data_IF_444307764458
#
_entry.id   IF_444307764458
#
_cell.length_a   1.000
_cell.length_b   1.000
_cell.length_c   1.000
_cell.angle_alpha   90.00
_cell.angle_beta   90.00
_cell.angle_gamma   90.00
#
_symmetry.space_group_name_H-M   'P 1'
#
loop_
_entity.id
_entity.type
_entity.pdbx_description
1 polymer ?
#
# COMPACT_ATOMS: atom_id res chain seq x y z
N UNK A 1 -7.09 7.03 9.89
CA UNK A 1 -7.55 6.40 9.24
C UNK A 1 -7.93 6.26 7.90
N UNK A 2 -7.28 7.22 6.86
CA UNK A 2 -8.05 7.24 6.08
C UNK A 2 -7.93 6.20 4.76
N UNK A 3 -8.52 6.05 4.18
CA UNK A 3 -8.47 4.31 3.40
C UNK A 3 -7.68 5.02 2.01
N UNK A 4 -6.85 3.94 1.09
CA UNK A 4 -6.11 4.53 0.07
C UNK A 4 -7.34 5.10 -0.84
N UNK A 5 -7.10 6.38 -1.66
CA UNK A 5 -7.35 7.02 -2.70
C UNK A 5 -7.80 5.71 -3.80
N UNK A 6 -7.55 5.30 -4.06
CA UNK A 6 -6.98 4.38 -5.34
C UNK A 6 -8.31 2.76 -5.16
N UNK A 7 -8.34 2.62 -3.93
CA UNK A 7 -8.91 1.48 -3.11
C UNK A 7 -10.36 2.20 -2.98
N UNK A 8 -11.12 3.44 -3.09
CA UNK A 8 -12.16 4.08 -2.91
C UNK A 8 -12.69 3.83 -4.50
N UNK A 9 -11.92 4.48 -5.50
CA UNK A 9 -12.21 4.92 -6.65
C UNK A 9 -12.91 3.76 -7.53
N UNK A 10 -12.20 2.52 -6.90
CA UNK A 10 -12.37 1.52 -7.54
C UNK A 10 -13.32 0.62 -7.29
N UNK A 11 -14.10 1.40 -5.44
CA UNK A 11 -14.99 0.33 -5.25
C UNK A 11 -16.19 1.20 -6.03
N UNK A 12 -17.51 0.89 -5.83
CA UNK A 12 -19.07 1.11 -6.02
C UNK A 12 -19.58 0.88 -5.04
N UNK A 13 -20.91 1.54 -4.51
CA UNK A 13 -22.03 1.54 -3.80
C UNK A 13 -23.24 0.46 -4.54
N UNK A 14 -23.36 -1.14 -4.90
CA UNK A 14 -24.50 -0.76 -5.49
C UNK A 14 -25.68 -0.94 -4.81
N UNK A 15 -26.30 -0.17 -4.84
CA UNK A 15 -27.62 0.49 -4.10
C UNK A 15 -28.53 -0.82 -4.08
N UNK A 16 -29.44 -0.80 -2.67
CA UNK A 16 -30.10 -1.51 -2.64
C UNK A 16 -31.18 -0.48 -1.75
N UNK A 17 -31.44 -1.48 -0.05
CA UNK A 17 -32.37 -0.67 0.35
C UNK A 17 -31.75 1.10 0.82
N UNK A 18 -30.50 1.33 0.04
CA UNK A 18 -30.08 2.52 0.07
C UNK A 18 -30.18 3.66 1.37
N UNK A 19 -29.55 2.63 2.25
CA UNK A 19 -28.52 2.65 3.54
C UNK A 19 -27.39 3.73 3.42
N UNK A 20 -27.04 3.75 2.76
CA UNK A 20 -25.57 4.52 2.81
C UNK A 20 -25.84 6.13 2.12
N UNK A 21 -24.80 7.25 2.08
CA UNK A 21 -25.00 8.34 2.02
C UNK A 21 -25.26 8.95 0.45
N UNK A 22 -26.06 9.46 0.42
CA UNK A 22 -26.58 10.30 -0.74
C UNK A 22 -25.58 11.24 -1.76
N UNK A 23 -24.63 11.65 -0.46
CA UNK A 23 -23.51 12.73 -0.99
C UNK A 23 -22.49 12.43 -1.00
N UNK A 24 -22.13 11.47 -0.37
CA UNK A 24 -20.56 10.88 -0.36
C UNK A 24 -19.94 9.42 -0.58
N UNK A 25 -21.64 8.55 -1.07
CA UNK A 25 -21.03 7.26 -1.41
C UNK A 25 -20.84 7.53 -2.69
N UNK A 26 -19.45 6.59 -2.62
CA UNK A 26 -19.77 6.25 -4.71
C UNK A 26 -20.75 5.03 -5.13
N UNK A 27 -21.92 5.67 -5.71
CA UNK A 27 -22.72 4.88 -6.06
C UNK A 27 -22.90 5.59 -7.74
N UNK A 28 -22.36 6.53 -7.90
CA UNK A 28 -22.68 6.84 -9.45
C UNK A 28 -21.41 6.37 -9.99
N UNK A 29 -21.35 6.22 -11.38
CA UNK A 29 -20.02 6.02 -12.21
C UNK A 29 -18.71 7.46 -12.30
N UNK A 30 -19.13 8.42 -11.98
CA UNK A 30 -18.65 9.98 -11.79
C UNK A 30 -17.93 9.72 -10.10
N UNK A 31 -18.11 9.08 -9.72
CA UNK A 31 -18.13 9.41 -7.79
C UNK A 31 -19.06 9.83 -7.27
N UNK A 32 -18.82 10.12 -5.89
CA UNK A 32 -19.78 10.98 -4.92
C UNK A 32 -20.46 12.26 -5.55
N UNK A 33 -21.56 12.08 -5.85
CA UNK A 33 -22.39 13.32 -5.69
C UNK A 33 -21.49 14.78 -5.25
N UNK A 34 -21.23 15.05 -3.92
CA UNK A 34 -20.33 15.84 -3.39
C UNK A 34 -18.88 16.32 -3.83
N UNK A 35 -18.89 15.55 -4.72
CA UNK A 35 -17.13 16.01 -5.84
C UNK A 35 -17.62 17.29 -6.86
N UNK A 36 -19.16 17.34 -7.42
CA UNK A 36 -20.32 18.42 -8.12
C UNK A 36 -20.59 18.95 -7.88
N UNK A 37 -21.02 19.48 -6.28
CA UNK A 37 -22.04 20.53 -5.79
C UNK A 37 -21.06 21.19 -4.99
N UNK A 38 -21.39 22.17 -5.59
CA UNK A 38 -20.64 23.29 -4.50
C UNK A 38 -21.92 23.67 -2.67
N UNK A 39 -22.90 23.27 -3.06
CA UNK A 39 -23.77 23.23 -1.57
C UNK A 39 -24.39 22.22 -1.77
N UNK A 40 -24.02 21.49 -0.34
CA UNK A 40 -24.37 20.40 0.40
C UNK A 40 -25.56 20.80 1.19
N UNK A 41 -26.84 20.10 0.51
CA UNK A 41 -27.88 20.49 1.44
C UNK A 41 -28.29 18.86 2.06
N UNK A 42 -28.31 18.62 3.33
CA UNK A 42 -28.83 18.01 4.28
C UNK A 42 -27.31 16.55 4.42
N UNK A 43 -26.80 16.80 4.45
CA UNK A 43 -25.23 16.26 4.57
C UNK A 43 -25.37 14.58 5.02
N UNK A 44 -26.22 14.65 6.01
CA UNK A 44 -26.52 13.56 6.32
C UNK A 44 -27.48 12.79 5.97
N UNK A 45 -28.17 12.93 4.77
CA UNK A 45 -29.11 12.32 3.52
C UNK A 45 -29.26 10.81 2.97
N UNK A 46 -30.07 10.25 3.55
CA UNK A 46 -29.50 8.41 2.91
C UNK A 46 -30.12 8.34 1.42
N UNK A 47 -29.65 7.71 0.41
CA UNK A 47 -30.43 7.61 -0.60
C UNK A 47 -31.81 7.14 -0.32
N UNK A 48 -31.95 6.50 0.51
CA UNK A 48 -33.48 5.96 0.84
C UNK A 48 -34.47 6.73 1.58
N UNK A 49 -34.39 7.90 2.06
CA UNK A 49 -34.75 9.33 2.26
C UNK A 49 -35.06 10.26 1.24
N UNK A 50 -34.71 9.96 0.04
CA UNK A 50 -34.99 10.40 -1.37
C UNK A 50 -36.01 9.46 -2.04
N UNK A 51 -36.03 8.58 -1.46
CA UNK A 51 -37.25 7.16 -2.32
C UNK A 51 -38.06 7.12 -0.97
N UNK A 52 -39.48 7.79 -1.13
CA UNK A 52 -40.53 7.69 -0.40
C UNK A 52 -41.54 7.00 -0.76
N UNK A 53 -41.95 6.24 -0.38
CA UNK A 53 -43.10 5.02 -0.84
C UNK A 53 -43.36 4.45 -2.25
N UNK A 54 -41.78 3.67 -2.75
CA UNK A 54 -42.13 3.26 -3.94
C UNK A 54 -41.95 4.28 -4.80
N UNK A 55 -42.31 5.84 -4.87
CA UNK A 55 -42.04 6.96 -5.94
C UNK A 55 -41.12 7.59 -5.67
N UNK A 56 -40.23 7.95 -6.77
CA UNK A 56 -39.16 9.17 -6.67
C UNK A 56 -39.90 10.16 -6.47
N UNK A 57 -39.06 11.44 -5.34
CA UNK A 57 -39.49 12.55 -5.22
C UNK A 57 -38.64 13.28 -6.12
N UNK A 58 -39.10 13.50 -7.27
CA UNK A 58 -38.31 14.05 -8.65
C UNK A 58 -38.50 15.97 -7.92
N UNK A 59 -39.35 16.20 -7.49
CA UNK A 59 -39.10 17.64 -6.92
C UNK A 59 -37.72 17.66 -6.19
N UNK A 60 -38.15 17.05 -5.09
CA UNK A 60 -36.88 17.22 -3.79
C UNK A 60 -35.26 16.80 -4.63
N UNK A 61 -35.18 15.77 -5.72
CA UNK A 61 -33.96 14.95 -6.10
C UNK A 61 -33.64 16.57 -7.42
N UNK A 62 -34.54 17.18 -7.79
CA UNK A 62 -33.98 18.07 -8.38
C UNK A 62 -33.78 19.73 -7.79
N UNK A 63 -34.24 20.00 -6.54
CA UNK A 63 -33.54 21.16 -5.97
C UNK A 63 -32.28 20.36 -5.21
N UNK A 64 -32.09 19.20 -4.64
CA UNK A 64 -30.70 18.59 -4.11
C UNK A 64 -29.78 18.77 -5.31
N UNK A 65 -29.37 18.24 -6.51
CA UNK A 65 -28.73 17.99 -7.54
C UNK A 65 -29.07 18.78 -8.94
N UNK A 66 -30.26 19.55 -9.20
CA UNK A 66 -30.31 20.11 -10.17
C UNK A 66 -30.72 19.50 -11.54
N UNK A 67 -31.08 19.97 -12.48
CA UNK A 67 -31.79 19.50 -13.96
C UNK A 67 -30.46 18.51 -14.60
N UNK A 68 -29.05 18.79 -14.49
CA UNK A 68 -28.27 18.53 -15.26
C UNK A 68 -27.93 17.08 -15.08
N UNK A 69 -28.13 16.71 -13.62
CA UNK A 69 -27.59 15.67 -13.12
C UNK A 69 -28.59 14.47 -12.66
N UNK A 70 -29.85 14.62 -12.86
CA UNK A 70 -31.01 13.83 -12.40
C UNK A 70 -31.15 12.55 -13.15
N UNK A 71 -31.00 12.71 -14.69
CA UNK A 71 -31.08 11.31 -14.96
C UNK A 71 -30.21 10.03 -14.63
N UNK A 72 -29.20 10.25 -14.27
CA UNK A 72 -27.90 9.41 -14.12
C UNK A 72 -28.37 8.92 -12.89
N UNK A 73 -28.90 9.68 -11.92
CA UNK A 73 -29.38 9.58 -10.52
C UNK A 73 -30.64 9.03 -10.54
N UNK A 74 -31.98 9.34 -11.27
CA UNK A 74 -33.10 8.55 -11.05
C UNK A 74 -33.12 6.91 -11.91
N UNK A 75 -32.20 6.78 -12.70
CA UNK A 75 -31.72 5.75 -13.34
C UNK A 75 -31.19 4.66 -11.90
N UNK A 76 -30.35 5.06 -11.24
CA UNK A 76 -29.47 4.59 -9.98
C UNK A 76 -30.48 4.04 -9.04
N UNK A 77 -31.29 5.24 -8.79
CA UNK A 77 -32.30 5.18 -7.13
C UNK A 77 -33.39 4.34 -7.66
N UNK A 78 -33.76 4.11 -9.51
CA UNK A 78 -34.69 3.29 -9.86
C UNK A 78 -34.86 1.60 -9.46
N UNK A 79 -33.39 1.83 -9.29
CA UNK A 79 -32.83 0.50 -8.80
C UNK A 79 -33.26 0.04 -7.48
N UNK A 80 -33.47 0.90 -7.13
CA UNK A 80 -33.21 0.20 -5.20
C UNK A 80 -34.13 -0.75 -5.31
N UNK A 81 -33.69 -2.24 -4.33
CA UNK A 81 -34.82 -2.87 -3.77
C UNK A 81 -34.18 -3.66 -2.80
N UNK A 82 -35.30 -4.31 -1.66
CA UNK A 82 -35.13 -4.74 -0.63
C UNK A 82 -33.94 -5.48 -0.20
N UNK A 83 -33.23 -5.54 1.01
CA UNK A 83 -31.44 -5.95 0.70
C UNK A 83 -30.66 -5.24 1.43
N UNK A 84 -29.86 -5.31 1.95
CA UNK A 84 -28.55 -4.90 2.43
C UNK A 84 -27.55 -4.21 1.18
N UNK A 85 -27.03 -2.26 0.99
CA UNK A 85 -26.89 -1.90 0.06
C UNK A 85 -24.68 -3.09 -0.04
N UNK A 86 -24.45 -3.29 -0.82
CA UNK A 86 -23.30 -3.93 -1.51
C UNK A 86 -21.96 -2.80 -1.73
N UNK A 87 -21.44 -2.64 -1.31
CA UNK A 87 -20.12 -2.37 -1.90
C UNK A 87 -18.86 -3.11 -3.21
N UNK A 88 -19.49 -2.96 -4.27
CA UNK A 88 -18.50 -3.44 -5.32
C UNK A 88 -17.32 -3.23 -5.70
N UNK A 89 -16.03 -4.16 -5.52
CA UNK A 89 -14.85 -4.37 -5.92
C UNK A 89 -14.67 -4.10 -7.66
N UNK A 90 -14.42 -3.11 -8.21
CA UNK A 90 -14.57 -3.02 -9.50
C UNK A 90 -13.34 -3.64 -10.27
N UNK A 91 -12.43 -3.81 -9.46
CA UNK A 91 -11.22 -4.88 -10.84
C UNK A 91 -11.67 -6.19 -10.57
N UNK A 92 -12.83 -6.62 -9.68
CA UNK A 92 -12.89 -8.32 -9.60
C UNK A 92 -13.90 -8.66 -10.72
N UNK A 93 -14.11 -9.79 -11.18
CA UNK A 93 -15.23 -9.80 -12.33
C UNK A 93 -16.25 -10.27 -11.21
N UNK A 94 -16.34 -10.65 -10.10
CA UNK A 94 -17.13 -10.93 -8.91
C UNK A 94 -18.03 -9.77 -8.35
N UNK A 95 -17.17 -8.68 -8.39
CA UNK A 95 -17.47 -7.63 -7.47
C UNK A 95 -17.16 -7.81 -6.11
N UNK A 96 -15.81 -8.76 -5.64
CA UNK A 96 -15.62 -8.92 -3.86
C UNK A 96 -14.11 -8.48 -3.97
N UNK A 97 -14.11 -8.13 -2.71
CA UNK A 97 -12.81 -7.04 -2.19
C UNK A 97 -12.03 -7.85 -1.85
N UNK A 98 -10.72 -8.17 -2.41
CA UNK A 98 -8.96 -9.06 -1.33
C UNK A 98 -8.45 -7.84 -1.68
N UNK A 99 -7.53 -8.17 -0.20
CA UNK A 99 -6.34 -7.87 -0.07
C UNK A 99 -5.28 -7.80 -1.12
N UNK A 100 -5.70 -9.34 -1.59
CA UNK A 100 -4.92 -9.88 -2.99
C UNK A 100 -4.94 -8.43 -4.31
N UNK A 101 -6.12 -8.49 -4.44
CA UNK A 101 -6.85 -7.64 -5.69
C UNK A 101 -6.36 -6.21 -5.71
N UNK A 102 -6.33 -5.80 -4.55
CA UNK A 102 -6.05 -4.31 -4.03
C UNK A 102 -4.62 -3.70 -4.31
N UNK A 103 -3.79 -5.09 -3.87
CA UNK A 103 -2.21 -4.89 -3.77
C UNK A 103 -2.15 -5.16 -5.29
N UNK A 104 -2.40 -5.74 -5.74
CA UNK A 104 -2.02 -5.70 -7.59
C UNK A 104 -2.46 -5.19 -8.24
N UNK A 105 -3.56 -4.09 -7.65
CA UNK A 105 -3.47 -2.47 -8.49
C UNK A 105 -2.69 -1.73 -8.08
N UNK A 106 -2.38 -1.20 -7.18
CA UNK A 106 -1.55 -0.36 -6.61
C UNK A 106 -0.10 -0.58 -6.61
N UNK A 107 0.24 -1.54 -6.59
CA UNK A 107 1.75 -1.88 -6.75
C UNK A 107 1.97 -1.71 -8.17
N UNK A 108 3.48 -0.58 -8.16
CA UNK A 108 4.29 -0.81 -9.10
C UNK A 108 5.20 -2.02 -9.45
N UNK A 109 4.94 -2.97 -10.82
CA UNK A 109 6.01 -3.71 -10.63
C UNK A 109 7.22 -3.63 -11.64
N UNK A 110 8.49 -3.77 -10.59
CA UNK A 110 9.15 -3.72 -11.16
C UNK A 110 10.33 -5.85 -12.11
N UNK A 111 11.18 -5.36 -12.82
CA UNK A 111 11.32 -6.38 -13.55
C UNK A 111 12.16 -7.36 -12.48
N UNK A 112 12.12 -8.98 -12.66
CA UNK A 112 12.68 -9.61 -11.76
C UNK A 112 13.80 -9.37 -11.82
N UNK A 113 14.30 -9.11 -10.43
CA UNK A 113 15.77 -8.99 -10.20
C UNK A 113 16.51 -10.74 -9.87
N UNK A 114 18.14 -10.95 -10.60
CA UNK A 114 18.66 -11.98 -10.09
C UNK A 114 18.71 -12.49 -9.00
N UNK A 115 19.42 -10.82 -8.06
CA UNK A 115 19.22 -10.73 -6.33
C UNK A 115 18.41 -11.29 -5.54
N UNK A 116 17.00 -11.03 -6.29
CA UNK A 116 15.74 -10.98 -4.88
C UNK A 116 15.46 -12.01 -4.45
N UNK A 117 15.65 -13.34 -5.84
CA UNK A 117 16.16 -14.85 -5.50
C UNK A 117 16.53 -15.07 -4.65
N UNK A 118 18.21 -14.40 -4.12
CA UNK A 118 19.15 -14.76 -3.33
C UNK A 118 18.61 -13.99 -1.84
N UNK A 119 18.11 -13.32 -1.70
CA UNK A 119 17.80 -12.18 -0.75
C UNK A 119 17.14 -12.77 -0.23
N UNK A 120 15.78 -13.06 -0.99
CA UNK A 120 14.40 -14.15 -0.68
C UNK A 120 14.25 -15.61 -0.50
N UNK A 121 15.34 -16.34 -0.63
CA UNK A 121 15.44 -17.72 -0.66
C UNK A 121 14.75 -18.37 0.28
N UNK A 122 13.85 -19.06 0.47
CA UNK A 122 13.53 -20.10 1.52
C UNK A 122 14.08 -20.63 2.62
N UNK A 123 15.31 -20.90 2.55
CA UNK A 123 16.06 -21.18 2.81
C UNK A 123 16.89 -20.35 4.17
N UNK A 124 16.40 -19.23 3.52
CA UNK A 124 17.05 -18.37 4.56
C UNK A 124 16.05 -17.87 5.55
N UNK A 125 16.24 -17.90 6.75
CA UNK A 125 15.45 -16.97 8.01
C UNK A 125 15.54 -15.65 7.56
N UNK A 126 14.34 -14.96 7.71
CA UNK A 126 13.42 -13.87 7.66
C UNK A 126 14.81 -12.49 7.94
N UNK A 127 15.29 -12.96 9.27
CA UNK A 127 16.48 -11.79 9.46
C UNK A 127 17.52 -11.62 8.66
N UNK A 128 18.19 -12.87 8.29
CA UNK A 128 19.07 -12.53 6.90
C UNK A 128 18.41 -11.94 5.79
N UNK A 129 17.18 -12.37 5.44
CA UNK A 129 16.86 -11.47 4.00
C UNK A 129 17.10 -10.19 4.34
N UNK A 130 16.34 -9.74 5.27
CA UNK A 130 16.19 -8.29 5.82
C UNK A 130 17.40 -7.51 5.81
N UNK A 131 18.61 -7.74 6.56
CA UNK A 131 19.95 -8.10 6.44
C UNK A 131 20.36 -7.67 5.35
N UNK A 132 20.71 -8.69 4.46
CA UNK A 132 21.13 -8.65 2.89
C UNK A 132 20.26 -7.97 1.68
N UNK A 133 19.08 -7.58 2.05
CA UNK A 133 18.15 -6.10 1.23
C UNK A 133 18.56 -4.99 2.43
N UNK A 134 18.73 -4.94 3.40
CA UNK A 134 19.43 -3.48 3.96
C UNK A 134 20.99 -3.61 3.33
N UNK A 135 21.50 -4.06 3.13
CA UNK A 135 22.88 -4.07 2.41
C UNK A 135 22.98 -4.10 1.24
N UNK A 136 22.10 -4.41 -0.11
CA UNK A 136 22.13 -4.37 -1.01
C UNK A 136 21.48 -2.72 -1.50
N UNK A 137 20.76 -2.12 -0.53
CA UNK A 137 20.40 -0.92 -0.89
C UNK A 137 20.78 0.20 0.25
N UNK A 138 22.09 -0.31 0.47
CA UNK A 138 23.24 0.89 1.82
C UNK A 138 22.28 1.57 2.75
N UNK A 139 21.52 0.67 3.17
CA UNK A 139 20.42 0.94 4.29
C UNK A 139 20.36 0.42 5.30
N UNK A 140 21.81 -0.02 5.89
CA UNK A 140 22.10 -0.82 7.15
C UNK A 140 22.45 0.14 7.62
N UNK A 141 22.17 -0.25 9.64
CA UNK A 141 22.47 1.08 10.69
C UNK A 141 23.87 0.91 10.84
N UNK A 142 25.04 1.42 9.88
CA UNK A 142 26.10 1.95 10.27
C UNK A 142 26.84 3.14 10.56
N UNK A 143 27.66 3.30 11.24
CA UNK A 143 28.08 5.05 11.42
C UNK A 143 27.76 5.95 10.05
N UNK A 144 28.74 5.40 8.98
CA UNK A 144 28.88 5.74 7.89
C UNK A 144 27.76 5.99 7.02
N UNK A 145 26.50 5.47 7.33
CA UNK A 145 24.95 6.08 6.73
C UNK A 145 24.61 6.99 7.39
N UNK A 146 24.89 6.54 8.77
CA UNK A 146 24.59 7.65 9.26
C UNK A 146 25.15 9.51 9.93
N UNK A 147 26.54 9.03 9.33
CA UNK A 147 27.26 10.31 8.69
C UNK A 147 27.07 11.06 7.04
N UNK A 148 26.28 9.94 6.49
CA UNK A 148 25.55 10.24 5.41
C UNK A 148 24.35 11.55 5.79
N UNK A 149 24.18 10.90 6.40
CA UNK A 149 22.55 11.75 6.54
C UNK A 149 22.72 12.76 7.75
N UNK A 150 23.86 13.36 7.72
CA UNK A 150 24.51 14.76 8.35
C UNK A 150 24.22 14.99 9.82
N UNK A 151 24.61 13.68 10.43
CA UNK A 151 24.66 13.35 12.18
C UNK A 151 26.82 13.61 11.83
N UNK A 152 27.04 14.04 13.00
CA UNK A 152 28.53 14.55 13.33
C UNK A 152 28.63 13.63 14.31
N UNK A 153 29.32 12.53 13.88
CA UNK A 153 29.72 11.44 14.87
C UNK A 153 31.07 10.69 14.74
N UNK A 154 31.91 10.01 15.42
CA UNK A 154 33.09 9.60 15.71
C UNK A 154 32.71 8.00 15.15
N UNK A 155 33.02 7.41 14.26
CA UNK A 155 32.97 6.07 13.65
C UNK A 155 33.87 5.07 14.21
N UNK A 156 33.62 3.94 14.49
CA UNK A 156 34.56 2.91 15.11
C UNK A 156 33.56 1.93 14.93
N UNK A 157 34.61 0.93 14.39
CA UNK A 157 33.74 -0.65 14.24
C UNK A 157 34.19 -1.49 15.59
N UNK A 158 33.26 -1.99 16.37
CA UNK A 158 33.58 -2.66 17.60
C UNK A 158 33.70 -4.30 17.93
N UNK A 159 33.55 -4.09 16.03
CA UNK A 159 34.12 -5.72 15.75
C UNK A 159 35.54 -5.85 15.36
N UNK A 160 36.37 -5.01 16.10
CA UNK A 160 38.17 -5.21 15.21
C UNK A 160 38.47 -4.24 16.47
N UNK A 161 39.59 -5.17 16.45
CA UNK A 161 40.81 -4.44 17.39
C UNK A 161 41.40 -2.97 17.13
N UNK A 162 41.71 -2.89 15.61
CA UNK A 162 42.18 -1.49 15.59
C UNK A 162 40.78 -0.25 15.45
N UNK A 163 39.60 -0.63 15.78
CA UNK A 163 38.55 0.27 15.92
C UNK A 163 38.18 1.04 14.38
N UNK A 164 38.80 0.40 13.07
CA UNK A 164 38.44 0.79 11.70
C UNK A 164 37.42 1.83 11.65
N UNK A 165 37.21 2.88 10.30
CA UNK A 165 35.54 3.18 9.99
C UNK A 165 35.00 2.33 10.14
N UNK A 166 33.32 2.28 10.67
CA UNK A 166 32.41 1.64 10.73
C UNK A 166 31.51 1.42 9.19
N UNK A 167 31.87 0.64 8.24
CA UNK A 167 31.60 0.39 6.84
C UNK A 167 30.63 -0.35 6.49
N UNK A 168 29.56 -0.68 6.03
CA UNK A 168 29.08 -2.11 5.61
C UNK A 168 29.85 -2.64 5.07
N UNK A 169 31.12 -2.20 4.31
CA UNK A 169 31.66 -3.13 3.37
C UNK A 169 32.76 -3.40 4.66
N UNK A 170 33.14 -3.11 5.88
CA UNK A 170 33.90 -3.23 6.86
C UNK A 170 33.15 -4.52 7.80
N UNK A 171 32.34 -4.11 8.02
CA UNK A 171 31.63 -4.75 8.81
C UNK A 171 30.86 -6.13 8.54
N UNK A 172 30.54 -6.22 6.96
CA UNK A 172 29.94 -7.97 6.17
C UNK A 172 31.45 -8.44 5.89
N UNK A 173 32.56 -7.73 5.63
CA UNK A 173 33.17 -8.25 5.08
C UNK A 173 35.46 -8.21 5.34
N UNK A 174 35.49 -7.07 5.58
CA UNK A 174 37.15 -7.06 5.91
C UNK A 174 37.52 -6.87 7.04
N UNK A 175 36.36 -6.20 8.43
CA UNK A 175 36.63 -6.69 9.77
C UNK A 175 37.19 -8.26 9.81
N UNK A 176 37.94 -8.08 11.27
CA UNK A 176 38.39 -9.15 11.91
C UNK A 176 37.69 -10.39 12.02
N UNK A 177 36.34 -9.91 12.86
CA UNK A 177 35.02 -10.90 13.30
C UNK A 177 34.24 -11.22 11.89
N UNK A 178 34.34 -10.38 10.69
CA UNK A 178 33.77 -10.94 9.56
C UNK A 178 34.91 -12.09 8.83
N UNK A 179 35.62 -11.70 8.69
CA UNK A 179 37.51 -12.77 8.18
C UNK A 179 36.46 -13.85 8.80
N UNK A 180 36.64 -13.98 10.12
CA UNK A 180 36.51 -14.88 10.80
C UNK A 180 35.30 -15.84 10.67
N UNK A 181 33.87 -15.38 10.66
CA UNK A 181 32.61 -15.94 9.94
C UNK A 181 33.09 -16.04 8.85
N UNK A 182 33.64 -15.69 7.80
CA UNK A 182 33.79 -16.14 6.18
C UNK A 182 34.46 -17.55 5.80
N UNK A 183 35.97 -17.36 7.10
CA UNK A 183 36.46 -18.80 6.67
C UNK A 183 35.94 -19.71 7.51
N UNK A 184 35.27 -19.39 8.44
CA UNK A 184 34.28 -20.61 8.88
C UNK A 184 33.34 -21.42 7.55
N UNK A 185 32.62 -20.19 7.40
CA UNK A 185 31.89 -20.75 6.32
C UNK A 185 32.21 -21.25 4.99
N UNK A 186 33.92 -20.47 4.08
CA UNK A 186 34.47 -21.15 3.55
C UNK A 186 34.65 -23.09 3.99
N UNK A 187 35.35 -23.26 4.77
CA UNK A 187 35.79 -24.41 5.32
C UNK A 187 34.85 -25.54 5.08
N UNK A 188 33.13 -24.66 5.64
CA UNK A 188 32.31 -25.64 5.56
C UNK A 188 31.14 -25.96 4.32
N UNK A 189 32.09 -24.75 3.41
CA UNK A 189 31.56 -25.24 2.23
C UNK A 189 32.85 -25.99 0.93
N UNK A 190 34.09 -25.73 1.20
CA UNK A 190 34.86 -26.70 0.42
C UNK A 190 35.33 -25.34 -0.23
N UNK A 191 35.11 -24.19 -0.11
CA UNK A 191 35.96 -23.08 -1.09
C UNK A 191 36.65 -22.63 0.09
N UNK A 192 37.77 -22.02 -0.79
CA UNK A 192 38.90 -21.90 -0.54
C UNK A 192 38.54 -19.68 -0.30
N UNK A 193 38.92 -19.12 1.08
CA UNK A 193 38.44 -17.95 1.37
C UNK A 193 39.91 -17.20 1.28
N UNK A 194 39.50 -16.44 0.88
CA UNK A 194 41.18 -15.43 0.42
C UNK A 194 40.48 -13.77 0.88
N UNK A 195 41.65 -14.18 2.45
CA UNK A 195 41.06 -12.42 3.19
C UNK A 195 41.46 -10.92 2.16
N UNK A 196 40.23 -10.43 2.28
CA UNK A 196 41.29 -8.69 1.44
C UNK A 196 41.84 -8.83 2.77
N UNK A 197 42.76 -8.69 3.07
CA UNK A 197 43.96 -7.86 3.77
C UNK A 197 44.15 -6.19 3.49
N UNK A 198 43.56 -5.16 3.58
CA UNK A 198 43.73 -3.84 3.06
C UNK A 198 45.33 -3.67 3.57
#
# INVERSE_FOLDING_TARGET
>A
MGCIPEVINNSQWWIREGSTSFWYAHWLDDGPLSRHTTHIDQPTLKIKDVYLDSSLNVSQLLQLVGEDKDASVMVNVSKCREGDDVLIWKPSGQGTFSSKSAWDMIRVRYPQTPWGTWVWHSALQKRMSFIMWKAFFAALSVDNGVRQMGVALASRCDCCLMGMEETASHILSTCEAANEVWRKVSVALGIRWRSKHN
#
